data_IF_495014756177
#
_entry.id   IF_495014756177
#
_cell.length_a   1.000
_cell.length_b   1.000
_cell.length_c   1.000
_cell.angle_alpha   90.00
_cell.angle_beta   90.00
_cell.angle_gamma   90.00
#
_symmetry.space_group_name_H-M   'P 1'
#
loop_
_entity.id
_entity.type
_entity.pdbx_description
1 polymer ?
#
# COMPACT_ATOMS: atom_id res chain seq x y z
N UNK A 1 44.10 -4.84 -23.43
CA UNK A 1 42.97 -4.71 -23.91
C UNK A 1 42.45 -3.60 -23.03
N UNK A 2 41.85 -2.76 -23.42
CA UNK A 2 40.98 -1.34 -22.76
C UNK A 2 39.62 -2.23 -22.27
N UNK A 3 39.06 -2.95 -21.34
CA UNK A 3 38.12 -3.29 -20.59
C UNK A 3 37.17 -2.02 -20.94
N UNK A 4 35.51 -2.63 -21.73
CA UNK A 4 34.87 -1.45 -21.54
C UNK A 4 33.91 -1.86 -19.88
N UNK A 5 33.95 -0.45 -19.45
CA UNK A 5 33.25 -0.61 -18.07
C UNK A 5 32.11 -1.06 -18.48
N UNK A 6 31.68 -2.16 -17.45
CA UNK A 6 29.84 -2.68 -17.49
C UNK A 6 29.39 -1.73 -16.82
N UNK A 7 28.36 -1.33 -18.40
CA UNK A 7 27.17 -0.63 -17.77
C UNK A 7 26.05 -0.68 -16.74
N UNK A 8 25.79 0.39 -16.00
CA UNK A 8 24.76 -0.32 -15.09
C UNK A 8 23.64 -1.17 -15.31
N UNK A 9 23.40 -0.43 -16.82
CA UNK A 9 21.99 -1.29 -17.37
C UNK A 9 22.47 -2.69 -17.99
N UNK A 10 23.59 -2.87 -18.09
CA UNK A 10 23.47 -4.56 -18.94
C UNK A 10 23.99 -5.37 -17.37
N UNK A 11 24.49 -4.34 -16.56
CA UNK A 11 25.00 -5.20 -14.73
C UNK A 11 23.49 -5.53 -14.71
N UNK A 12 22.50 -4.68 -14.80
CA UNK A 12 21.20 -4.89 -13.89
C UNK A 12 20.33 -5.67 -14.37
N UNK A 13 20.78 -5.78 -15.96
CA UNK A 13 19.90 -6.89 -16.70
C UNK A 13 19.98 -8.23 -16.46
N UNK A 14 21.77 -8.64 -16.74
CA UNK A 14 22.41 -9.80 -16.14
C UNK A 14 21.84 -10.18 -14.78
N UNK A 15 21.46 -9.30 -13.63
CA UNK A 15 21.16 -9.01 -12.32
C UNK A 15 19.89 -10.37 -12.29
N UNK A 16 18.70 -9.74 -13.00
CA UNK A 16 17.62 -10.56 -12.99
C UNK A 16 17.36 -11.50 -13.67
N UNK A 17 18.13 -11.46 -15.15
CA UNK A 17 17.88 -12.51 -16.10
C UNK A 17 19.32 -13.69 -15.82
N UNK A 18 18.62 -14.81 -15.36
CA UNK A 18 19.48 -16.04 -15.29
C UNK A 18 20.44 -16.63 -16.56
N UNK A 19 19.34 -16.74 -17.80
CA UNK A 19 20.15 -16.63 -18.62
C UNK A 19 20.88 -16.26 -19.89
N UNK A 20 21.33 -14.78 -19.10
CA UNK A 20 22.03 -13.85 -19.76
C UNK A 20 23.55 -14.19 -19.25
N UNK A 21 24.47 -13.92 -19.98
CA UNK A 21 25.69 -14.56 -19.54
C UNK A 21 26.45 -13.11 -18.42
N UNK A 22 27.17 -13.50 -17.92
CA UNK A 22 28.28 -12.54 -17.19
C UNK A 22 28.40 -11.41 -17.84
N UNK A 23 27.88 -9.90 -17.37
CA UNK A 23 28.20 -8.97 -18.43
C UNK A 23 30.18 -9.02 -18.44
N UNK A 24 30.23 -8.91 -19.97
CA UNK A 24 31.76 -8.67 -20.23
C UNK A 24 32.41 -7.72 -19.49
N UNK A 25 33.65 -7.98 -18.68
CA UNK A 25 34.15 -6.72 -18.15
C UNK A 25 34.27 -6.89 -16.93
N UNK A 26 33.48 -7.75 -16.21
CA UNK A 26 33.99 -7.95 -14.67
C UNK A 26 34.52 -8.86 -14.53
N UNK A 27 35.53 -8.24 -13.72
CA UNK A 27 36.95 -9.03 -13.08
C UNK A 27 37.01 -8.86 -11.47
N UNK A 28 37.31 -9.77 -10.99
CA UNK A 28 38.13 -10.41 -9.59
C UNK A 28 38.93 -9.07 -8.96
N UNK A 29 38.87 -9.34 -7.70
CA UNK A 29 40.55 -8.02 -7.44
C UNK A 29 41.97 -8.82 -8.12
N UNK A 30 42.31 -10.33 -8.30
CA UNK A 30 42.88 -10.73 -8.79
C UNK A 30 42.87 -11.10 -10.62
N UNK A 31 42.61 -9.71 -11.09
CA UNK A 31 42.00 -9.58 -12.71
C UNK A 31 41.20 -10.99 -13.44
N UNK A 32 40.80 -12.32 -12.46
CA UNK A 32 40.29 -13.44 -13.07
C UNK A 32 38.74 -13.10 -13.54
N UNK A 33 38.29 -13.77 -14.47
CA UNK A 33 36.43 -13.57 -14.51
C UNK A 33 35.64 -13.57 -13.16
N UNK A 34 35.05 -12.75 -12.71
CA UNK A 34 33.75 -12.24 -11.82
C UNK A 34 32.71 -13.59 -11.32
N UNK A 35 32.90 -14.68 -12.69
CA UNK A 35 31.29 -15.50 -12.61
C UNK A 35 30.67 -16.08 -11.56
N UNK A 36 31.79 -16.75 -10.80
CA UNK A 36 31.25 -16.86 -8.90
C UNK A 36 30.58 -16.44 -8.56
N UNK A 37 31.41 -15.07 -8.44
CA UNK A 37 31.26 -14.14 -7.76
C UNK A 37 29.53 -13.15 -8.02
N UNK A 38 29.71 -12.87 -9.40
CA UNK A 38 28.77 -12.67 -9.78
C UNK A 38 27.19 -13.28 -9.54
N UNK A 39 27.26 -14.53 -9.95
CA UNK A 39 26.43 -15.59 -9.60
C UNK A 39 25.62 -15.79 -8.16
N UNK A 40 27.05 -15.56 -7.73
CA UNK A 40 26.47 -15.63 -5.97
C UNK A 40 25.41 -14.25 -5.75
N UNK A 41 25.98 -13.13 -6.24
CA UNK A 41 25.38 -11.73 -6.14
C UNK A 41 24.02 -11.92 -6.85
N UNK A 42 23.80 -12.33 -7.71
CA UNK A 42 22.60 -12.74 -8.82
C UNK A 42 21.75 -13.35 -7.26
N UNK A 43 22.14 -14.65 -7.01
CA UNK A 43 21.02 -14.91 -6.00
C UNK A 43 20.67 -14.52 -4.85
N UNK A 44 21.62 -13.75 -4.29
CA UNK A 44 21.43 -12.85 -3.17
C UNK A 44 20.18 -11.60 -3.55
N UNK A 45 20.59 -10.88 -4.55
CA UNK A 45 19.31 -10.35 -5.10
C UNK A 45 18.36 -10.83 -5.32
N UNK A 46 17.80 -11.75 -5.78
CA UNK A 46 16.74 -12.60 -6.27
C UNK A 46 16.05 -13.40 -4.47
N UNK A 47 16.98 -13.58 -3.46
CA UNK A 47 16.40 -14.33 -2.44
C UNK A 47 15.83 -12.70 -1.38
N UNK A 48 16.79 -11.26 -1.26
CA UNK A 48 16.56 -10.36 -0.71
C UNK A 48 15.35 -9.84 -1.05
N UNK A 49 14.87 -9.81 -2.56
CA UNK A 49 14.15 -9.04 -3.30
C UNK A 49 12.67 -9.99 -3.18
N UNK A 50 13.03 -11.06 -2.78
CA UNK A 50 11.90 -12.36 -2.35
C UNK A 50 11.12 -11.95 -0.62
N UNK A 51 11.94 -11.65 0.17
CA UNK A 51 12.29 -11.32 1.50
C UNK A 51 11.61 -10.08 1.86
N UNK A 52 11.83 -9.52 0.62
CA UNK A 52 11.16 -7.97 0.98
C UNK A 52 9.73 -7.94 0.82
N UNK A 53 9.52 -8.86 -0.27
CA UNK A 53 7.98 -9.16 -0.59
C UNK A 53 7.03 -10.16 0.44
N UNK A 54 7.86 -11.04 0.87
CA UNK A 54 7.00 -11.85 2.14
C UNK A 54 6.94 -10.73 3.67
N UNK A 55 7.96 -9.61 3.71
CA UNK A 55 7.49 -8.87 4.73
C UNK A 55 6.78 -7.80 4.11
N UNK A 56 6.64 -7.41 3.17
CA UNK A 56 5.21 -6.45 2.87
C UNK A 56 4.03 -6.94 2.50
N UNK A 57 3.88 -8.19 2.12
CA UNK A 57 2.69 -8.70 1.80
C UNK A 57 2.40 -9.81 2.95
N UNK A 58 2.61 -10.19 4.11
CA UNK A 58 2.39 -11.15 5.23
C UNK A 58 0.94 -11.74 5.12
N UNK A 59 -0.14 -11.26 5.12
CA UNK A 59 -1.44 -11.88 4.95
C UNK A 59 -1.90 -12.93 3.44
N UNK A 60 -1.07 -11.96 2.77
CA UNK A 60 -0.74 -12.35 1.00
C UNK A 60 0.10 -13.87 1.15
N UNK A 61 1.08 -13.76 1.86
CA UNK A 61 2.35 -14.93 2.40
C UNK A 61 1.38 -15.99 2.73
N UNK A 62 0.22 -15.63 4.06
CA UNK A 62 0.17 -16.51 4.75
C UNK A 62 -1.18 -17.35 4.09
N UNK A 63 -2.31 -16.14 3.22
CA UNK A 63 -2.91 -16.75 2.24
C UNK A 63 -2.91 -17.99 1.16
N UNK A 64 -1.47 -18.08 0.49
CA UNK A 64 -1.47 -18.62 -0.48
C UNK A 64 -0.19 -19.64 0.00
N UNK A 65 0.50 -19.30 1.29
CA UNK A 65 1.71 -20.56 1.92
C UNK A 65 3.02 -20.25 1.11
N UNK A 66 3.73 -20.57 2.05
CA UNK A 66 5.40 -20.26 1.66
C UNK A 66 5.85 -20.82 0.49
N UNK A 67 5.44 -21.59 0.30
CA UNK A 67 6.15 -22.40 -1.02
C UNK A 67 5.45 -21.85 -2.23
N UNK A 68 4.11 -21.65 -2.51
CA UNK A 68 3.63 -20.72 -3.43
C UNK A 68 3.87 -19.22 -3.30
N UNK A 69 4.26 -18.32 -2.74
CA UNK A 69 3.99 -17.21 -2.19
C UNK A 69 5.51 -17.03 -2.77
N UNK A 70 6.35 -18.17 -2.69
CA UNK A 70 8.30 -18.03 -3.11
C UNK A 70 8.10 -18.45 -4.40
N UNK A 71 7.57 -19.29 -5.30
CA UNK A 71 7.33 -19.39 -6.56
C UNK A 71 7.13 -18.08 -7.14
N UNK A 72 5.83 -17.71 -6.60
CA UNK A 72 5.02 -16.34 -6.96
C UNK A 72 6.27 -15.74 -7.24
N UNK A 73 6.76 -14.93 -6.36
CA UNK A 73 7.45 -13.98 -6.02
C UNK A 73 8.84 -13.63 -7.10
N UNK A 74 9.02 -14.70 -7.33
CA UNK A 74 10.14 -15.17 -8.17
C UNK A 74 9.86 -14.79 -9.42
N UNK A 75 8.35 -14.64 -10.12
CA UNK A 75 7.33 -14.45 -11.60
C UNK A 75 7.62 -13.10 -11.13
N UNK A 76 7.41 -12.45 -10.12
CA UNK A 76 7.08 -11.00 -9.70
C UNK A 76 8.48 -10.37 -9.85
N UNK A 77 9.60 -10.74 -9.12
CA UNK A 77 11.15 -10.27 -9.31
C UNK A 77 11.84 -9.91 -10.63
N UNK A 78 11.49 -10.58 -11.27
CA UNK A 78 11.26 -10.87 -13.02
C UNK A 78 10.41 -9.80 -13.72
N UNK A 79 9.32 -9.61 -13.77
CA UNK A 79 8.23 -9.04 -14.42
C UNK A 79 8.59 -7.24 -14.15
N UNK A 80 8.68 -7.02 -12.48
CA UNK A 80 8.80 -5.82 -11.94
C UNK A 80 9.88 -5.71 -10.59
N UNK A 81 11.19 -5.15 -11.53
CA UNK A 81 12.25 -5.22 -11.02
C UNK A 81 12.15 -3.73 -10.59
N UNK A 82 13.17 -3.60 -8.92
CA UNK A 82 13.15 -2.23 -8.75
C UNK A 82 13.33 -1.10 -9.12
N UNK A 83 12.80 0.24 -9.16
CA UNK A 83 12.80 1.09 -9.71
C UNK A 83 13.51 2.06 -8.98
N UNK A 84 13.68 1.69 -7.83
CA UNK A 84 14.11 2.66 -6.81
C UNK A 84 15.23 1.97 -5.47
N UNK A 85 16.41 2.49 -4.93
CA UNK A 85 16.94 1.81 -4.05
C UNK A 85 16.42 1.64 -2.90
N UNK A 86 15.26 2.08 -2.79
CA UNK A 86 14.09 2.35 -1.27
C UNK A 86 13.01 1.15 -1.33
N UNK A 87 13.84 -0.16 -0.45
CA UNK A 87 13.18 -1.45 -0.08
C UNK A 87 11.67 -1.15 -0.09
N UNK A 88 11.49 -0.59 0.57
CA UNK A 88 9.74 0.41 1.23
C UNK A 88 9.36 0.50 -0.16
N UNK A 89 9.49 0.91 -0.76
CA UNK A 89 8.51 0.96 -2.66
C UNK A 89 8.36 -0.50 -3.17
N UNK A 90 9.40 -1.55 -2.87
CA UNK A 90 9.08 -2.90 -3.59
C UNK A 90 7.74 -3.50 -3.20
N UNK A 91 7.25 -3.89 -4.43
CA UNK A 91 5.90 -4.40 -4.66
C UNK A 91 4.70 -3.28 -5.13
N UNK A 92 5.15 -2.47 -5.47
CA UNK A 92 4.07 -1.40 -5.66
C UNK A 92 3.08 -1.93 -6.47
N UNK A 93 3.29 -2.35 -7.08
CA UNK A 93 2.71 -3.63 -9.00
C UNK A 93 1.74 -4.99 -8.08
N UNK A 94 2.26 -5.43 -6.79
CA UNK A 94 1.76 -6.55 -6.88
C UNK A 94 0.16 -6.53 -7.20
N UNK A 95 -0.58 -5.62 -6.39
CA UNK A 95 -2.21 -5.88 -6.39
C UNK A 95 -2.19 -6.24 -8.34
N UNK A 96 -1.83 -5.07 -9.00
CA UNK A 96 -1.85 -5.22 -10.27
C UNK A 96 -1.46 -6.36 -11.17
N UNK A 97 -0.17 -7.41 -10.62
CA UNK A 97 0.55 -8.69 -10.91
C UNK A 97 -0.74 -9.43 -10.66
N UNK A 98 -1.05 -9.87 -9.27
CA UNK A 98 -2.18 -10.81 -8.76
C UNK A 98 -3.40 -10.50 -9.52
N UNK A 99 -4.12 -9.58 -9.93
CA UNK A 99 -5.37 -9.22 -10.69
C UNK A 99 -5.10 -10.12 -12.09
N UNK A 100 -4.04 -10.01 -12.93
CA UNK A 100 -3.05 -11.32 -13.92
C UNK A 100 -3.15 -12.07 -13.83
N UNK A 101 -2.72 -12.95 -12.66
CA UNK A 101 -1.75 -13.68 -12.46
C UNK A 101 -3.08 -15.00 -12.26
N UNK A 102 -3.39 -16.15 -13.14
CA UNK A 102 -4.36 -16.86 -13.57
C UNK A 102 -4.17 -18.13 -12.19
N UNK A 103 -2.82 -18.62 -11.76
CA UNK A 103 -2.63 -19.35 -10.90
C UNK A 103 -3.55 -18.84 -9.19
N UNK A 104 -3.96 -17.54 -9.05
CA UNK A 104 -4.70 -17.38 -7.71
C UNK A 104 -5.90 -16.75 -8.35
N UNK A 105 -6.17 -16.88 -9.69
CA UNK A 105 -7.51 -15.97 -9.67
C UNK A 105 -8.97 -16.61 -9.59
N UNK A 106 -9.01 -17.26 -9.07
CA UNK A 106 -9.85 -17.94 -7.99
C UNK A 106 -10.02 -17.21 -6.95
N UNK A 107 -9.04 -16.67 -5.95
CA UNK A 107 -8.56 -15.91 -4.88
C UNK A 107 -9.52 -14.18 -5.12
N UNK A 108 -10.41 -13.91 -5.79
CA UNK A 108 -10.86 -12.61 -6.20
C UNK A 108 -10.45 -11.26 -4.73
N UNK A 109 -10.40 -11.81 -3.51
CA UNK A 109 -10.02 -10.91 -2.74
C UNK A 109 -8.56 -10.70 -2.66
N UNK A 110 -7.96 -11.51 -2.95
CA UNK A 110 -6.31 -11.31 -2.92
C UNK A 110 -5.47 -10.38 -3.58
N UNK A 111 -5.81 -9.16 -4.64
CA UNK A 111 -5.50 -7.60 -5.13
C UNK A 111 -6.13 -6.99 -4.26
N UNK A 112 -6.92 -7.16 -3.24
CA UNK A 112 -7.73 -6.37 -2.48
C UNK A 112 -6.86 -6.20 -1.22
N UNK A 113 -6.30 -7.07 -1.05
CA UNK A 113 -5.86 -7.64 0.38
C UNK A 113 -4.50 -7.00 0.15
N UNK A 114 -3.47 -7.29 -0.88
CA UNK A 114 -2.53 -6.93 -1.53
C UNK A 114 -2.50 -5.26 -1.16
N UNK A 115 -3.66 -4.82 -1.81
CA UNK A 115 -3.83 -3.51 -1.86
C UNK A 115 -3.66 -2.62 -0.49
N UNK A 116 -4.57 -3.16 0.56
CA UNK A 116 -4.89 -3.19 1.61
C UNK A 116 -2.98 -2.72 2.90
N UNK A 117 -2.51 -3.87 2.29
CA UNK A 117 -1.10 -4.22 2.80
C UNK A 117 0.02 -3.21 2.44
N UNK A 118 0.38 -2.97 0.84
CA UNK A 118 0.81 -1.71 0.49
C UNK A 118 -0.14 -0.25 1.14
N UNK A 119 -1.27 -0.18 1.22
CA UNK A 119 -1.51 1.19 1.87
C UNK A 119 -1.30 1.12 3.51
N UNK A 120 -1.03 0.41 4.09
CA UNK A 120 -0.47 0.51 5.67
C UNK A 120 1.12 0.87 5.31
N UNK A 121 1.76 0.21 4.26
CA UNK A 121 3.31 0.39 4.58
C UNK A 121 3.46 1.91 4.02
N UNK A 122 2.25 2.54 3.10
CA UNK A 122 2.61 3.94 2.39
C UNK A 122 2.32 4.97 3.54
N UNK A 123 1.44 4.41 4.59
CA UNK A 123 0.97 4.96 5.71
C UNK A 123 1.96 5.04 7.01
N UNK A 124 2.35 3.96 6.86
CA UNK A 124 3.80 3.93 8.01
C UNK A 124 4.85 5.19 7.52
N UNK A 125 4.99 5.46 6.08
CA UNK A 125 6.46 5.65 5.84
C UNK A 125 5.95 7.52 5.28
N UNK A 126 4.26 7.46 5.08
CA UNK A 126 4.36 9.30 4.91
C UNK A 126 4.53 10.17 5.46
N UNK A 127 4.72 11.52 4.88
CA UNK A 127 5.07 12.47 5.96
C UNK A 127 3.96 12.89 7.30
N UNK A 128 4.23 13.04 8.68
CA UNK A 128 3.87 13.36 9.80
C UNK A 128 3.16 14.68 9.30
N UNK A 129 1.62 15.14 10.08
CA UNK A 129 1.40 16.01 9.87
C UNK A 129 0.59 15.93 11.62
N UNK A 130 0.34 17.67 11.86
CA UNK A 130 -0.52 17.70 12.80
C UNK A 130 -1.69 17.69 12.82
N UNK A 131 -2.38 16.40 13.58
CA UNK A 131 -3.98 16.80 13.64
C UNK A 131 -4.80 17.89 13.81
N UNK A 132 -5.90 18.46 12.95
CA UNK A 132 -6.82 19.26 13.31
C UNK A 132 -7.55 19.62 14.62
N UNK A 133 -7.44 20.80 15.47
CA UNK A 133 -7.90 20.80 16.23
C UNK A 133 -9.12 20.89 16.25
N UNK A 134 -10.31 19.79 17.09
CA UNK A 134 -11.35 19.82 16.72
C UNK A 134 -11.97 21.43 17.17
N UNK A 135 -11.47 22.49 18.15
CA UNK A 135 -12.01 23.38 18.38
C UNK A 135 -12.01 24.50 17.14
N UNK A 136 -11.31 24.52 16.22
CA UNK A 136 -11.00 25.04 14.96
C UNK A 136 -12.61 25.04 13.80
N UNK A 137 -13.30 23.33 14.35
CA UNK A 137 -14.76 23.48 13.45
C UNK A 137 -15.23 23.92 14.16
N UNK A 138 -15.32 23.97 15.88
CA UNK A 138 -16.53 24.65 16.89
C UNK A 138 -16.66 26.28 16.62
N UNK A 139 -15.57 26.64 16.19
CA UNK A 139 -15.44 28.35 15.92
C UNK A 139 -15.88 28.69 14.69
N UNK A 140 -16.51 27.80 13.75
CA UNK A 140 -17.28 28.11 12.69
C UNK A 140 -18.65 28.06 12.69
N UNK A 141 -19.27 29.02 11.96
CA UNK A 141 -20.53 29.16 11.69
C UNK A 141 -20.85 28.23 11.10
N UNK A 142 -22.51 27.44 10.92
CA UNK A 142 -23.10 26.48 10.41
C UNK A 142 -22.73 26.66 8.40
N UNK A 143 -22.84 28.03 8.08
CA UNK A 143 -22.46 28.05 6.59
C UNK A 143 -21.33 27.84 6.24
N UNK A 144 -20.19 28.60 7.38
CA UNK A 144 -18.68 28.59 6.95
C UNK A 144 -18.04 27.22 7.08
N UNK A 145 -18.88 26.26 8.20
CA UNK A 145 -18.65 25.08 8.14
C UNK A 145 -18.43 24.15 7.13
N UNK A 146 -19.97 24.37 6.44
CA UNK A 146 -20.31 23.19 5.28
C UNK A 146 -19.30 24.32 4.18
N UNK A 147 -19.05 25.41 4.10
CA UNK A 147 -18.09 25.64 3.20
C UNK A 147 -16.60 25.30 2.79
N UNK A 148 -15.99 25.02 4.71
CA UNK A 148 -15.05 24.57 5.09
C UNK A 148 -13.76 23.60 4.20
N UNK A 149 -13.10 23.51 4.04
CA UNK A 149 -12.39 22.47 2.84
C UNK A 149 -11.05 21.99 3.86
N UNK A 150 -11.26 21.03 5.32
CA UNK A 150 -10.58 20.53 6.05
C UNK A 150 -9.45 19.23 5.05
N UNK A 151 -7.89 19.49 4.98
CA UNK A 151 -7.58 18.26 4.24
C UNK A 151 -7.09 17.13 5.23
N UNK A 152 -6.78 16.03 4.09
CA UNK A 152 -6.70 14.71 4.87
C UNK A 152 -5.25 14.58 5.51
N UNK A 153 -4.28 13.95 6.52
CA UNK A 153 -3.44 14.01 6.63
C UNK A 153 -2.75 13.12 5.28
N UNK A 154 -1.19 12.90 5.24
CA UNK A 154 -0.58 12.23 4.18
C UNK A 154 -0.96 10.81 4.10
N UNK A 155 -0.68 10.07 5.72
CA UNK A 155 -0.80 9.06 6.34
C UNK A 155 -1.93 8.72 5.42
N UNK A 156 -3.38 9.27 5.59
CA UNK A 156 -4.52 8.72 4.79
C UNK A 156 -4.55 8.01 3.70
N UNK A 157 -5.39 6.57 3.88
CA UNK A 157 -5.81 5.77 2.56
C UNK A 157 -7.04 5.41 2.75
N UNK A 158 -7.93 5.53 1.53
CA UNK A 158 -9.31 5.45 1.77
C UNK A 158 -9.00 3.78 0.47
N UNK A 159 -10.01 2.84 1.04
CA UNK A 159 -9.74 1.62 -0.04
C UNK A 159 -11.70 1.37 -0.29
N UNK A 160 -11.91 0.80 -1.33
CA UNK A 160 -12.93 0.26 -1.32
C UNK A 160 -12.80 -0.89 -2.08
N UNK A 161 -13.56 -2.38 -1.39
CA UNK A 161 -13.41 -3.53 -1.83
C UNK A 161 -14.53 -4.08 -1.38
N UNK A 162 -14.78 -5.13 -2.72
CA UNK A 162 -16.41 -5.77 -2.79
C UNK A 162 -16.11 -7.20 -1.98
N UNK A 163 -15.18 -7.60 -1.40
CA UNK A 163 -14.60 -8.89 -0.04
C UNK A 163 -14.06 -7.42 1.12
N UNK A 164 -14.37 -8.68 2.14
CA UNK A 164 -14.29 -7.97 3.71
C UNK A 164 -12.36 -8.20 4.05
N UNK A 165 -11.96 -7.14 3.51
CA UNK A 165 -10.16 -7.09 3.88
C UNK A 165 -9.42 -6.89 4.65
N UNK A 166 -10.85 -6.53 5.37
CA UNK A 166 -10.13 -6.09 7.04
C UNK A 166 -10.44 -7.21 7.82
N UNK A 167 -11.71 -7.68 7.50
CA UNK A 167 -12.03 -9.10 8.25
C UNK A 167 -10.96 -9.82 8.06
N UNK A 168 -10.80 -10.30 6.64
CA UNK A 168 -9.47 -11.39 6.14
C UNK A 168 -8.13 -11.01 6.64
N UNK A 169 -7.78 -9.56 6.80
CA UNK A 169 -6.58 -9.08 7.31
C UNK A 169 -6.44 -9.43 8.97
N UNK A 170 -7.58 -8.97 9.81
CA UNK A 170 -7.65 -8.91 11.00
C UNK A 170 -7.78 -10.88 11.46
N UNK A 171 -8.19 -11.61 10.88
CA UNK A 171 -8.33 -12.81 11.05
C UNK A 171 -6.73 -13.65 10.62
N UNK A 172 -5.88 -12.79 10.10
CA UNK A 172 -4.52 -13.59 9.76
C UNK A 172 -3.58 -13.13 10.44
N UNK A 173 -3.56 -11.88 10.90
CA UNK A 173 -2.96 -10.94 12.58
C UNK A 173 -3.06 -10.98 13.26
N UNK A 174 -4.10 -11.21 13.60
CA UNK A 174 -4.88 -10.82 15.46
C UNK A 174 -5.00 -12.35 15.57
N UNK A 175 -4.69 -12.68 16.71
CA UNK A 175 -4.99 -14.22 17.67
C UNK A 175 -5.92 -14.01 17.77
N UNK A 176 -7.04 -15.23 17.92
CA UNK A 176 -8.60 -15.36 18.13
C UNK A 176 -9.64 -14.46 17.47
N UNK A 177 -9.07 -13.88 16.40
CA UNK A 177 -9.95 -12.88 15.22
C UNK A 177 -11.04 -13.63 15.02
N UNK A 178 -12.52 -13.21 14.81
CA UNK A 178 -13.30 -13.74 14.39
C UNK A 178 -13.24 -14.58 12.93
N UNK A 179 -13.79 -15.54 11.92
CA UNK A 179 -14.02 -15.72 10.57
C UNK A 179 -14.01 -14.89 9.84
N UNK A 180 -14.02 -14.34 9.02
CA UNK A 180 -14.35 -13.32 8.05
C UNK A 180 -15.47 -13.72 7.43
N UNK A 181 -16.27 -13.01 7.51
CA UNK A 181 -18.11 -12.73 6.64
C UNK A 181 -17.41 -12.47 5.43
N UNK A 182 -17.94 -13.20 3.78
CA UNK A 182 -18.38 -11.86 3.14
C UNK A 182 -18.75 -11.43 2.70
N UNK A 183 -18.86 -10.07 2.14
CA UNK A 183 -19.16 -8.96 2.80
C UNK A 183 -18.17 -7.65 1.63
N UNK A 184 -18.77 -6.42 1.51
CA UNK A 184 -18.23 -5.30 1.38
C UNK A 184 -17.72 -4.88 2.30
N UNK A 185 -16.47 -4.57 2.14
CA UNK A 185 -15.54 -3.26 3.44
C UNK A 185 -15.10 -2.37 2.46
N UNK A 186 -15.55 -1.44 3.20
CA UNK A 186 -14.46 0.07 3.00
C UNK A 186 -13.98 0.05 4.43
N UNK A 187 -12.87 0.68 3.74
CA UNK A 187 -11.44 0.90 5.08
C UNK A 187 -10.74 2.65 4.84
N UNK A 188 -10.64 3.05 6.05
CA UNK A 188 -9.95 4.15 6.14
C UNK A 188 -8.63 3.53 7.04
N UNK A 189 -7.41 4.03 6.54
CA UNK A 189 -5.76 3.67 7.07
C UNK A 189 -5.56 5.10 7.01
N UNK A 190 -5.41 5.36 8.26
CA UNK A 190 -4.91 6.53 9.29
C UNK A 190 -3.75 6.29 10.26
N UNK A 191 -3.12 7.41 10.23
CA UNK A 191 -1.48 7.36 11.12
C UNK A 191 -1.65 8.39 12.55
N UNK A 192 -2.04 8.29 13.23
CA UNK A 192 -2.47 9.35 14.55
C UNK A 192 -0.99 9.32 14.77
N UNK A 193 -0.24 8.45 15.33
CA UNK A 193 1.16 8.31 16.23
C UNK A 193 1.83 7.32 14.93
N UNK A 194 2.24 6.45 15.28
CA UNK A 194 3.73 5.89 14.58
C UNK A 194 2.94 4.79 14.02
N UNK A 195 2.40 3.67 14.30
CA UNK A 195 1.65 2.65 13.28
C UNK A 195 0.61 3.12 12.74
N UNK A 196 0.32 2.89 11.70
CA UNK A 196 -0.91 2.81 10.57
C UNK A 196 -2.11 2.04 11.21
N UNK A 197 -3.20 2.27 11.38
CA UNK A 197 -4.94 1.46 11.61
C UNK A 197 -5.75 1.79 10.88
N UNK A 198 -6.15 0.20 11.10
CA UNK A 198 -7.37 -0.29 9.94
C UNK A 198 -8.47 0.31 10.58
N UNK A 199 -9.63 1.36 10.27
CA UNK A 199 -10.84 1.51 10.32
C UNK A 199 -11.91 1.05 9.35
N UNK A 200 -13.06 0.16 9.59
CA UNK A 200 -13.76 0.24 8.66
C UNK A 200 -14.74 0.76 8.95
N UNK A 201 -15.20 1.65 7.35
CA UNK A 201 -15.94 2.73 7.32
C UNK A 201 -17.85 2.12 7.23
N UNK A 202 -18.65 2.87 7.79
CA UNK A 202 -19.74 2.80 7.68
C UNK A 202 -20.13 3.14 6.22
N UNK A 203 -21.13 2.59 5.34
CA UNK A 203 -21.70 3.45 4.03
C UNK A 203 -21.76 4.88 3.90
N UNK A 204 -21.50 5.26 2.33
CA UNK A 204 -21.40 6.42 2.29
C UNK A 204 -19.87 7.18 2.71
N UNK A 205 -19.57 6.55 4.11
CA UNK A 205 -18.38 7.45 4.88
C UNK A 205 -17.02 7.42 3.64
N UNK A 206 -16.76 6.18 3.01
CA UNK A 206 -16.24 6.06 1.74
C UNK A 206 -16.00 7.39 1.15
N UNK A 207 -16.58 7.49 0.56
CA UNK A 207 -17.34 8.85 -0.72
C UNK A 207 -16.90 9.77 0.05
N UNK A 208 -17.00 10.16 1.51
CA UNK A 208 -16.85 11.50 2.40
C UNK A 208 -15.40 12.04 2.28
N UNK A 209 -14.64 10.66 2.36
CA UNK A 209 -13.14 10.74 2.34
C UNK A 209 -12.46 11.15 1.12
N UNK A 210 -12.92 10.30 0.08
CA UNK A 210 -13.08 10.25 -1.17
C UNK A 210 -12.96 11.90 -1.86
N UNK A 211 -14.15 12.78 -1.39
CA UNK A 211 -14.38 13.54 -2.13
C UNK A 211 -13.52 15.26 -1.17
N UNK A 212 -13.06 14.73 0.16
CA UNK A 212 -12.04 15.51 1.02
C UNK A 212 -10.73 15.30 0.28
N UNK A 213 -10.52 13.76 -0.11
CA UNK A 213 -8.69 13.60 -1.40
C UNK A 213 -8.95 14.65 -2.11
N UNK A 214 -9.84 15.25 -2.90
CA UNK A 214 -10.06 15.44 -4.16
C UNK A 214 -10.25 17.38 -4.05
N UNK A 215 -10.26 17.82 -2.52
CA UNK A 215 -10.00 18.91 -2.15
C UNK A 215 -11.09 19.73 -1.67
N UNK A 216 -12.31 19.06 -1.73
CA UNK A 216 -14.03 19.03 -1.63
C UNK A 216 -14.20 20.26 -0.31
N UNK A 217 -15.32 20.64 -0.92
CA UNK A 217 -15.96 21.11 0.83
C UNK A 217 -16.38 20.44 1.61
N UNK A 218 -16.51 20.32 3.13
CA UNK A 218 -17.61 19.45 3.62
C UNK A 218 -18.71 19.24 3.23
N UNK A 219 -19.27 20.60 2.96
CA UNK A 219 -20.67 19.95 2.09
C UNK A 219 -20.87 18.97 0.96
N UNK A 220 -19.51 19.29 0.29
CA UNK A 220 -19.64 18.68 -1.00
C UNK A 220 -19.36 17.33 -0.81
N UNK A 221 -18.80 16.81 0.47
CA UNK A 221 -18.16 15.13 1.01
C UNK A 221 -19.00 15.17 1.90
N UNK A 222 -19.98 15.29 2.20
CA UNK A 222 -21.29 15.36 3.06
C UNK A 222 -22.29 14.95 2.16
N UNK A 223 -22.63 15.51 0.60
CA UNK A 223 -23.12 15.24 -0.12
C UNK A 223 -23.02 14.29 -1.12
N UNK A 224 -22.08 13.96 -1.17
CA UNK A 224 -21.54 12.53 -1.97
C UNK A 224 -21.71 11.29 -1.10
N UNK A 225 -21.13 11.70 0.36
CA UNK A 225 -21.93 10.18 1.44
C UNK A 225 -23.11 10.15 0.96
N UNK A 226 -23.95 11.07 1.49
CA UNK A 226 -25.62 10.90 1.23
C UNK A 226 -26.08 10.40 -0.26
N UNK A 227 -25.77 10.71 -1.33
CA UNK A 227 -26.29 10.90 -2.48
C UNK A 227 -26.03 9.19 -2.62
N UNK A 228 -24.56 8.35 -1.92
CA UNK A 228 -24.45 7.02 -1.79
C UNK A 228 -24.94 6.12 -0.50
N UNK A 229 -25.82 6.76 0.85
CA UNK A 229 -25.88 6.08 1.71
C UNK A 229 -27.01 7.01 2.29
N UNK A 230 -28.18 6.94 2.25
CA UNK A 230 -29.23 8.26 2.35
C UNK A 230 -29.07 7.93 4.15
N UNK A 231 -28.49 7.45 4.80
CA UNK A 231 -28.74 7.07 6.35
C UNK A 231 -26.87 7.33 6.63
N UNK A 232 -26.57 8.55 5.93
CA UNK A 232 -25.01 8.38 6.35
C UNK A 232 -24.89 9.23 7.52
N UNK A 233 -24.19 8.96 8.30
CA UNK A 233 -23.56 9.60 9.71
C UNK A 233 -22.55 10.48 9.41
N UNK A 234 -22.79 11.82 9.61
CA UNK A 234 -21.49 12.80 9.65
C UNK A 234 -20.77 12.61 10.76
N UNK A 235 -21.62 13.10 11.68
CA UNK A 235 -21.58 12.62 13.50
C UNK A 235 -20.52 11.58 13.89
N UNK A 236 -21.06 10.35 13.44
CA UNK A 236 -19.82 9.38 13.76
C UNK A 236 -18.47 9.57 12.73
N UNK A 237 -18.74 9.72 11.30
CA UNK A 237 -17.18 9.62 10.06
C UNK A 237 -16.47 10.81 10.42
N UNK A 238 -16.92 12.06 10.98
CA UNK A 238 -16.19 13.28 11.61
C UNK A 238 -15.31 12.62 13.12
N UNK A 239 -16.25 11.72 13.88
CA UNK A 239 -15.96 11.18 15.11
C UNK A 239 -14.78 10.25 14.59
N UNK A 240 -14.71 9.54 13.60
CA UNK A 240 -13.67 9.04 13.19
C UNK A 240 -12.24 9.69 12.70
N UNK A 241 -12.90 10.69 11.99
CA UNK A 241 -11.68 11.82 11.20
C UNK A 241 -10.62 12.57 12.19
N UNK A 242 -11.82 12.28 13.13
CA UNK A 242 -11.01 13.49 14.30
C UNK A 242 -9.79 12.42 15.65
N UNK A 243 -10.48 11.02 15.70
CA UNK A 243 -9.84 10.31 16.66
C UNK A 243 -8.82 9.94 15.99
N UNK A 244 -8.53 9.56 15.25
CA UNK A 244 -7.42 9.00 13.89
C UNK A 244 -6.81 9.78 13.53
N UNK A 245 -6.85 11.14 13.66
CA UNK A 245 -5.90 12.44 13.13
C UNK A 245 -5.71 12.49 11.36
N UNK A 246 -7.17 12.25 10.85
CA UNK A 246 -7.42 11.72 9.69
C UNK A 246 -7.72 13.41 9.14
N UNK A 247 -7.95 13.96 9.68
CA UNK A 247 -7.81 15.81 9.24
C UNK A 247 -6.56 16.51 9.68
N UNK A 248 -5.94 17.63 9.06
CA UNK A 248 -5.13 18.51 9.65
C UNK A 248 -5.38 19.91 9.22
N UNK A 249 -5.19 20.29 8.36
CA UNK A 249 -5.42 22.48 8.03
C UNK A 249 -7.14 21.97 7.93
N UNK A 250 -7.61 22.81 8.13
CA UNK A 250 -8.91 23.43 8.22
C UNK A 250 -9.34 24.77 7.00
N UNK A 251 -9.20 24.65 6.06
CA UNK A 251 -9.22 26.32 5.27
C UNK A 251 -10.71 26.73 5.04
N UNK A 252 -10.81 27.61 6.14
CA UNK A 252 -12.39 28.73 5.85
C UNK A 252 -11.94 28.85 4.35
N UNK A 253 -13.63 29.38 4.14
CA UNK A 253 -14.27 30.07 2.85
C UNK A 253 -13.26 31.18 2.20
#
# INVERSE_FOLDING_TARGET
>A
MSGHPVSQGAFTAALLSPDLPVPEGLSNPDGGPATKRFDVYRNNVIVSLTDALKTGFPVTLKLLGETFFTAMAGVYVRQHPPQSPLMMFYGAEMPGFLEGFEPVGKLGYLPDIARLELALREAYHAADAAPLDPAALQALDPEQLVASRPRLAPAVRVLRSRWPIHALWRFNMAEGAPKPQMASEDVLISRAEFDPEITRLAPGAAAFFESLAQDASLGDAVDAATAEATDFDLTTTLGIALSSGALTELRAP
#
